data_IF_418798260624
#
_entry.id   IF_418798260624
#
_cell.length_a   1.000
_cell.length_b   1.000
_cell.length_c   1.000
_cell.angle_alpha   90.00
_cell.angle_beta   90.00
_cell.angle_gamma   90.00
#
_symmetry.space_group_name_H-M   'P 1'
#
loop_
_entity.id
_entity.type
_entity.pdbx_description
1 polymer ?
#
# COMPACT_ATOMS: atom_id res chain seq x y z
N UNK A 1 -57.62 -79.78 -40.75
CA UNK A 1 -56.19 -80.04 -40.31
C UNK A 1 -55.28 -79.17 -40.22
N UNK A 2 -54.42 -79.22 -39.53
CA UNK A 2 -52.90 -78.56 -39.61
C UNK A 2 -53.03 -76.72 -39.56
N UNK A 3 -52.31 -76.66 -38.39
CA UNK A 3 -51.15 -75.50 -38.26
C UNK A 3 -50.90 -74.21 -38.48
N UNK A 4 -51.30 -73.41 -37.83
CA UNK A 4 -50.09 -72.61 -37.54
C UNK A 4 -49.01 -72.03 -37.93
N UNK A 5 -48.92 -70.54 -37.97
CA UNK A 5 -47.90 -69.60 -37.92
C UNK A 5 -47.86 -68.36 -37.80
N UNK A 6 -47.09 -67.72 -36.34
CA UNK A 6 -46.65 -66.62 -35.88
C UNK A 6 -46.19 -65.54 -36.87
N UNK A 7 -46.68 -64.46 -37.34
CA UNK A 7 -45.22 -63.63 -36.52
C UNK A 7 -45.41 -61.87 -36.17
N UNK A 8 -45.03 -61.35 -35.42
CA UNK A 8 -44.96 -60.66 -34.06
C UNK A 8 -44.88 -59.15 -35.04
N UNK A 9 -45.48 -57.83 -34.74
CA UNK A 9 -45.05 -56.56 -34.90
C UNK A 9 -43.94 -55.81 -34.57
N UNK A 10 -43.25 -54.87 -35.63
CA UNK A 10 -42.36 -54.29 -35.09
C UNK A 10 -42.86 -52.80 -34.72
N UNK A 11 -42.79 -52.80 -33.31
CA UNK A 11 -42.56 -51.31 -32.73
C UNK A 11 -41.16 -50.36 -33.21
N UNK A 12 -41.14 -49.52 -33.97
CA UNK A 12 -39.75 -48.24 -34.19
C UNK A 12 -40.08 -47.54 -32.44
N UNK A 13 -39.65 -47.45 -31.74
CA UNK A 13 -39.40 -46.96 -30.53
C UNK A 13 -38.10 -45.51 -30.83
N UNK A 14 -38.72 -44.71 -31.12
CA UNK A 14 -37.68 -43.82 -31.12
C UNK A 14 -37.07 -42.82 -29.59
N UNK A 15 -36.21 -43.28 -29.10
CA UNK A 15 -35.56 -43.23 -27.82
C UNK A 15 -34.84 -41.65 -27.99
N UNK A 16 -35.86 -40.49 -27.71
CA UNK A 16 -35.01 -39.04 -27.54
C UNK A 16 -33.87 -39.28 -26.31
N UNK A 17 -32.45 -38.79 -26.63
CA UNK A 17 -31.34 -39.05 -25.93
C UNK A 17 -31.63 -37.56 -25.78
N UNK A 18 -31.60 -36.97 -24.40
CA UNK A 18 -31.56 -36.12 -23.88
C UNK A 18 -30.40 -35.59 -23.22
N UNK A 19 -29.43 -35.18 -24.30
CA UNK A 19 -28.00 -34.82 -23.75
C UNK A 19 -28.33 -33.66 -22.75
N UNK A 20 -28.54 -33.89 -21.37
CA UNK A 20 -27.96 -32.90 -20.72
C UNK A 20 -26.66 -32.31 -20.81
N UNK A 21 -26.04 -30.82 -21.50
CA UNK A 21 -24.94 -30.95 -21.39
C UNK A 21 -24.73 -30.27 -20.24
N UNK A 22 -23.93 -31.10 -19.35
CA UNK A 22 -23.62 -30.15 -17.99
C UNK A 22 -22.32 -29.21 -18.66
N UNK A 23 -22.89 -28.06 -18.08
CA UNK A 23 -21.75 -26.78 -18.37
C UNK A 23 -20.65 -27.02 -17.68
N UNK A 24 -19.29 -26.89 -17.65
CA UNK A 24 -18.32 -27.38 -16.44
C UNK A 24 -19.00 -25.80 -15.74
N UNK A 25 -19.05 -26.63 -14.40
CA UNK A 25 -19.36 -25.29 -13.48
C UNK A 25 -17.29 -24.92 -13.30
N UNK A 26 -17.56 -23.99 -13.32
CA UNK A 26 -16.12 -23.30 -12.80
C UNK A 26 -15.89 -23.87 -11.33
N UNK A 27 -14.48 -24.12 -11.10
CA UNK A 27 -14.14 -24.50 -9.84
C UNK A 27 -14.47 -22.75 -8.75
N UNK A 28 -15.63 -23.07 -8.21
CA UNK A 28 -15.60 -21.86 -7.41
C UNK A 28 -14.41 -22.06 -6.15
N UNK A 29 -13.45 -21.17 -6.77
CA UNK A 29 -12.87 -20.59 -5.84
C UNK A 29 -12.90 -20.28 -4.82
N UNK A 30 -12.31 -20.97 -3.53
CA UNK A 30 -12.61 -21.14 -2.81
C UNK A 30 -12.10 -20.27 -1.87
N UNK A 31 -12.93 -19.33 -1.30
CA UNK A 31 -12.86 -18.06 -1.02
C UNK A 31 -11.22 -17.98 -0.06
N UNK A 32 -10.07 -17.18 -0.23
CA UNK A 32 -8.85 -17.46 0.50
C UNK A 32 -9.31 -16.95 1.81
N UNK A 33 -9.01 -18.08 3.25
CA UNK A 33 -8.88 -17.20 4.36
C UNK A 33 -7.81 -16.23 4.36
N UNK A 34 -7.41 -14.95 5.02
CA UNK A 34 -6.86 -14.26 5.74
C UNK A 34 -6.04 -14.21 7.13
N UNK A 35 -5.50 -14.88 7.44
CA UNK A 35 -5.37 -14.97 9.11
C UNK A 35 -4.83 -13.78 9.94
N UNK A 36 -5.58 -13.74 11.12
CA UNK A 36 -4.93 -12.92 12.02
C UNK A 36 -3.55 -13.01 12.26
N UNK A 37 -3.14 -11.47 12.50
CA UNK A 37 -1.45 -11.69 12.76
C UNK A 37 -0.56 -11.58 11.49
N UNK A 38 -1.00 -11.74 10.54
CA UNK A 38 -0.54 -11.86 8.99
C UNK A 38 -0.59 -10.72 8.28
N UNK A 39 -0.33 -10.50 7.40
CA UNK A 39 0.00 -8.76 6.80
C UNK A 39 0.05 -9.34 4.97
N UNK A 40 -1.33 -8.85 3.94
CA UNK A 40 -1.76 -9.03 2.96
C UNK A 40 -1.42 -8.09 2.23
N UNK A 41 -0.80 -7.96 1.22
CA UNK A 41 -0.70 -6.77 -0.30
C UNK A 41 -1.67 -6.96 -1.28
N UNK A 42 -2.52 -6.10 -1.80
CA UNK A 42 -3.18 -6.18 -3.01
C UNK A 42 -2.72 -4.27 -3.77
N UNK A 43 -2.04 -5.44 -5.16
CA UNK A 43 -1.43 -4.02 -6.14
C UNK A 43 -3.14 -3.32 -6.67
N UNK A 44 -2.67 -2.11 -6.36
CA UNK A 44 -3.77 -1.45 -7.02
C UNK A 44 -3.22 -0.39 -8.20
N UNK A 45 -4.09 -0.27 -9.73
CA UNK A 45 -3.51 0.84 -10.49
C UNK A 45 -3.75 2.25 -9.45
N UNK A 46 -2.66 3.11 -10.44
CA UNK A 46 -2.52 4.63 -10.29
C UNK A 46 -3.72 4.81 -9.80
N UNK A 47 -3.85 6.14 -8.74
CA UNK A 47 -5.19 6.63 -8.26
C UNK A 47 -5.24 8.00 -9.46
N UNK A 48 -6.46 7.16 -10.25
CA UNK A 48 -7.25 8.77 -10.91
C UNK A 48 -8.48 9.35 -9.87
N UNK A 49 -8.22 9.48 -8.67
CA UNK A 49 -8.78 10.45 -7.61
C UNK A 49 -8.81 11.97 -7.51
N UNK A 50 -9.59 12.56 -7.35
CA UNK A 50 -8.92 14.39 -7.16
C UNK A 50 -9.17 14.47 -5.76
N UNK A 51 -7.96 14.58 -5.34
CA UNK A 51 -7.25 14.75 -4.06
C UNK A 51 -7.78 15.47 -3.19
N UNK A 52 -8.51 16.68 -3.58
CA UNK A 52 -9.68 17.56 -2.65
C UNK A 52 -11.01 17.19 -2.30
N UNK A 53 -11.13 16.27 -3.21
CA UNK A 53 -12.41 15.40 -2.87
C UNK A 53 -12.29 14.51 -1.74
N UNK A 54 -11.19 13.89 -2.08
CA UNK A 54 -10.24 12.78 -1.11
C UNK A 54 -10.03 13.08 0.24
N UNK A 55 -9.63 14.76 0.51
CA UNK A 55 -8.88 15.34 1.29
C UNK A 55 -10.69 15.67 2.54
N UNK A 56 -11.68 16.63 1.40
CA UNK A 56 -12.81 16.41 2.05
C UNK A 56 -13.96 15.65 2.95
N UNK A 57 -13.79 14.72 1.94
CA UNK A 57 -14.48 13.26 2.54
C UNK A 57 -13.68 12.74 3.46
N UNK A 58 -12.41 12.84 4.12
CA UNK A 58 -11.56 12.41 4.82
C UNK A 58 -11.91 13.29 6.09
N UNK A 59 -11.48 14.42 5.80
CA UNK A 59 -11.91 15.55 7.29
C UNK A 59 -13.63 15.10 7.80
N UNK A 60 -14.77 15.04 6.73
CA UNK A 60 -16.12 14.90 7.33
C UNK A 60 -16.22 13.26 7.93
N UNK A 61 -15.32 12.20 7.73
CA UNK A 61 -15.34 10.85 8.02
C UNK A 61 -14.67 10.99 9.49
N UNK A 62 -13.86 12.17 10.09
CA UNK A 62 -13.26 12.40 10.95
C UNK A 62 -11.91 11.85 11.19
N UNK A 63 -11.33 11.71 9.96
CA UNK A 63 -9.47 11.13 10.11
C UNK A 63 -8.81 12.33 10.27
N UNK A 64 -7.67 12.30 10.66
CA UNK A 64 -6.86 13.26 11.37
C UNK A 64 -5.87 13.13 9.64
N UNK A 65 -6.03 14.78 9.24
CA UNK A 65 -5.36 14.82 8.10
C UNK A 65 -4.10 15.71 7.86
N UNK A 66 -2.99 15.38 7.19
CA UNK A 66 -1.69 16.06 7.05
C UNK A 66 -1.86 16.41 5.62
N UNK A 67 -1.66 17.77 5.16
CA UNK A 67 -1.29 18.10 3.55
C UNK A 67 0.04 18.90 3.87
N UNK A 68 0.85 18.35 2.89
CA UNK A 68 2.17 19.11 2.96
C UNK A 68 2.42 19.64 1.48
N UNK A 69 2.86 20.73 1.42
CA UNK A 69 2.79 21.35 0.00
C UNK A 69 4.80 21.82 -0.02
N UNK A 70 5.53 21.26 -0.51
CA UNK A 70 6.85 21.28 -0.01
C UNK A 70 7.56 21.37 1.00
N UNK A 71 7.75 22.21 1.99
CA UNK A 71 8.28 22.03 3.31
C UNK A 71 7.02 22.67 4.44
N UNK A 72 6.01 23.15 3.69
CA UNK A 72 4.67 23.65 4.68
C UNK A 72 3.57 22.51 4.78
N UNK A 73 3.22 22.25 5.99
CA UNK A 73 2.38 21.39 6.31
C UNK A 73 1.15 21.97 7.23
N UNK A 74 -0.14 21.58 6.87
CA UNK A 74 -1.22 21.97 7.19
C UNK A 74 -1.89 20.76 8.16
N UNK A 75 -2.53 20.92 9.37
CA UNK A 75 -3.23 19.65 9.96
C UNK A 75 -4.77 19.50 10.23
N UNK A 76 -5.26 18.87 10.18
CA UNK A 76 -6.59 18.65 10.57
C UNK A 76 -7.21 17.67 11.52
N UNK A 77 -7.96 17.95 12.63
CA UNK A 77 -8.77 16.86 13.00
C UNK A 77 -10.48 16.51 13.12
N UNK A 78 -10.51 16.01 11.74
CA UNK A 78 -11.68 15.79 11.45
C UNK A 78 -11.91 16.78 10.69
N UNK A 79 -12.64 17.86 10.48
CA UNK A 79 -12.97 19.15 9.80
C UNK A 79 -12.37 20.22 10.57
N UNK A 80 -11.63 20.13 11.81
CA UNK A 80 -11.36 21.65 12.67
C UNK A 80 -9.64 21.48 12.54
N UNK A 81 -9.10 22.63 11.77
CA UNK A 81 -7.74 22.81 11.68
C UNK A 81 -6.98 22.74 13.18
N UNK A 82 -5.77 21.94 12.93
CA UNK A 82 -5.07 21.63 14.31
C UNK A 82 -3.63 22.71 14.46
N UNK A 83 -4.13 23.97 15.13
CA UNK A 83 -3.17 25.16 15.03
C UNK A 83 -1.51 24.76 15.63
N UNK A 84 -1.42 23.86 16.64
CA UNK A 84 -0.57 23.21 17.80
C UNK A 84 -0.03 22.10 17.08
N UNK A 85 -0.80 21.41 16.00
CA UNK A 85 0.17 20.17 15.44
C UNK A 85 1.36 21.00 14.81
N UNK A 86 2.45 20.29 14.78
CA UNK A 86 3.63 20.16 14.16
C UNK A 86 3.98 19.04 13.69
N UNK A 87 5.27 18.73 12.75
CA UNK A 87 5.74 17.19 12.49
C UNK A 87 6.39 16.96 13.60
N UNK A 88 7.46 17.82 14.30
CA UNK A 88 8.01 17.18 15.95
C UNK A 88 6.62 16.36 16.81
N UNK A 89 5.62 16.82 16.92
CA UNK A 89 4.01 16.51 17.84
C UNK A 89 3.15 15.47 17.06
N UNK A 90 3.13 15.34 15.47
CA UNK A 90 2.47 14.83 14.81
C UNK A 90 2.23 13.20 15.33
N UNK A 91 2.72 12.48 16.02
CA UNK A 91 2.91 11.31 16.64
C UNK A 91 1.55 11.21 17.72
N UNK A 92 1.44 12.54 18.74
CA UNK A 92 1.30 12.46 19.76
C UNK A 92 -0.31 13.00 19.69
N UNK A 93 0.00 14.08 18.76
CA UNK A 93 -1.57 14.86 18.64
C UNK A 93 -2.63 14.33 17.53
N UNK A 94 -2.00 13.37 16.32
CA UNK A 94 -2.93 12.72 15.35
C UNK A 94 -3.58 11.59 15.50
N UNK A 95 -4.64 11.18 15.86
CA UNK A 95 -5.54 10.35 16.30
C UNK A 95 -5.62 9.24 14.86
N UNK A 96 -5.93 8.06 15.39
CA UNK A 96 -5.98 7.44 14.25
C UNK A 96 -7.76 7.53 13.94
N UNK A 97 -8.62 7.30 12.85
CA UNK A 97 -7.39 7.11 11.41
C UNK A 97 -6.83 8.29 10.55
N UNK A 98 -5.87 8.20 9.96
CA UNK A 98 -4.69 9.26 9.13
C UNK A 98 -5.07 9.17 7.69
N UNK A 99 -5.17 10.37 6.65
CA UNK A 99 -4.84 10.94 5.81
C UNK A 99 -3.75 11.51 5.71
N UNK A 100 -2.46 11.64 5.46
CA UNK A 100 -1.51 12.25 4.56
C UNK A 100 -1.19 12.36 3.35
N UNK A 101 -1.48 13.42 3.08
CA UNK A 101 -1.26 13.90 1.54
C UNK A 101 0.37 15.03 1.29
N UNK A 102 0.68 14.40 -0.32
CA UNK A 102 2.05 14.99 -0.35
C UNK A 102 1.91 15.29 -1.82
N UNK A 103 1.85 16.59 -1.78
CA UNK A 103 1.71 16.72 -3.74
C UNK A 103 0.67 15.71 -4.33
N UNK A 104 1.19 15.55 -5.15
CA UNK A 104 0.17 14.37 -5.98
C UNK A 104 0.05 12.81 -5.17
N UNK A 105 0.75 12.73 -4.21
CA UNK A 105 1.06 11.38 -3.12
C UNK A 105 -0.11 11.45 -1.82
N UNK A 106 -0.84 10.07 -1.63
CA UNK A 106 -1.77 9.49 -0.86
C UNK A 106 -0.99 8.73 0.27
N UNK A 107 -1.09 8.85 1.40
CA UNK A 107 -1.01 7.68 2.22
C UNK A 107 -2.42 7.68 3.26
N UNK A 108 -2.84 6.63 3.18
CA UNK A 108 -4.39 6.00 4.29
C UNK A 108 -4.27 5.37 5.20
N UNK A 109 -4.36 5.31 6.56
CA UNK A 109 -4.26 4.42 7.44
C UNK A 109 -5.32 4.33 7.72
N UNK A 110 -6.49 3.59 7.83
CA UNK A 110 -7.53 3.17 8.80
C UNK A 110 -7.62 1.75 9.22
N UNK A 111 -9.06 1.60 9.46
CA UNK A 111 -9.20 0.36 10.52
C UNK A 111 -10.65 -0.26 10.28
N UNK A 112 -11.24 -1.25 10.16
CA UNK A 112 -12.59 -1.77 9.74
C UNK A 112 -12.93 -3.05 10.92
N UNK A 113 -13.82 -3.43 10.82
CA UNK A 113 -14.09 -4.04 11.96
C UNK A 113 -13.56 -5.42 11.50
N UNK A 114 -13.17 -5.91 10.66
CA UNK A 114 -11.99 -7.21 10.04
C UNK A 114 -10.37 -6.51 9.98
N UNK A 115 -10.44 -5.66 9.86
CA UNK A 115 -8.89 -5.42 9.72
C UNK A 115 -8.34 -4.25 9.72
N UNK A 116 -7.16 -3.67 10.04
CA UNK A 116 -6.80 -2.46 9.32
C UNK A 116 -5.92 -2.72 8.24
N UNK A 117 -5.86 -1.39 8.05
CA UNK A 117 -5.06 -1.30 6.73
C UNK A 117 -4.51 -0.06 6.11
N UNK A 118 -3.78 -0.27 5.34
CA UNK A 118 -2.71 0.91 4.97
C UNK A 118 -3.02 0.93 3.56
N UNK A 119 -3.19 1.99 2.74
CA UNK A 119 -3.23 2.23 0.95
C UNK A 119 -1.75 3.64 1.03
N UNK A 120 -0.87 3.24 0.32
CA UNK A 120 0.41 3.61 0.22
C UNK A 120 0.71 4.12 -1.13
N UNK A 121 1.40 4.59 -1.46
CA UNK A 121 2.44 4.61 -3.15
C UNK A 121 3.32 3.36 -3.28
N UNK A 122 3.16 3.08 -3.91
CA UNK A 122 4.19 1.82 -4.65
C UNK A 122 4.89 2.29 -5.55
N UNK A 123 6.15 0.97 -6.11
CA UNK A 123 6.75 1.91 -7.22
C UNK A 123 6.34 2.10 -8.07
N UNK A 124 6.86 2.81 -9.46
CA UNK A 124 6.35 3.18 -10.61
C UNK A 124 5.11 3.49 -10.37
N UNK A 125 4.79 4.49 -9.87
CA UNK A 125 3.79 5.17 -9.87
C UNK A 125 2.42 4.50 -9.27
N UNK A 126 2.50 3.56 -8.87
CA UNK A 126 1.37 2.73 -8.83
C UNK A 126 1.18 2.76 -7.06
N UNK A 127 -0.20 2.17 -6.22
CA UNK A 127 -0.55 2.29 -4.87
C UNK A 127 -0.27 0.68 -4.49
N UNK A 128 -0.15 0.35 -3.04
CA UNK A 128 -0.34 -0.89 -2.70
C UNK A 128 -1.80 -0.46 -1.46
N UNK A 129 -2.53 -1.73 -1.34
CA UNK A 129 -3.06 -1.59 0.23
C UNK A 129 -2.55 -2.70 0.88
N UNK A 130 -1.91 -2.17 1.99
CA UNK A 130 -1.61 -3.60 3.04
C UNK A 130 -2.51 -4.02 4.06
N UNK A 131 -3.30 -5.01 4.03
CA UNK A 131 -4.02 -5.56 5.02
C UNK A 131 -3.68 -6.14 5.94
N UNK A 132 -3.80 -6.13 7.37
CA UNK A 132 -3.91 -6.28 8.33
C UNK A 132 -5.15 -6.85 9.07
N UNK A 133 -5.63 -8.45 8.95
CA UNK A 133 -6.97 -8.91 9.55
C UNK A 133 -6.53 -8.95 11.26
N UNK A 134 -7.86 -8.32 11.92
CA UNK A 134 -7.80 -8.46 13.17
C UNK A 134 -8.89 -9.98 13.77
N UNK A 135 -8.99 -10.59 12.96
CA UNK A 135 -9.73 -11.55 13.16
C UNK A 135 -9.45 -12.54 11.63
N UNK A 136 -9.18 -13.65 12.10
CA UNK A 136 -9.38 -14.83 10.65
C UNK A 136 -11.08 -14.45 9.87
N UNK A 137 -10.52 -14.23 8.82
CA UNK A 137 -12.09 -14.10 8.19
C UNK A 137 -11.52 -14.12 6.44
N UNK A 138 -12.77 -13.77 5.35
CA UNK A 138 -12.82 -14.35 4.00
C UNK A 138 -11.95 -13.03 3.59
N UNK A 139 -11.34 -13.48 2.49
CA UNK A 139 -10.67 -12.30 1.80
C UNK A 139 -11.44 -11.35 0.66
N UNK A 140 -12.95 -12.01 0.81
CA UNK A 140 -13.38 -10.88 -0.07
C UNK A 140 -14.41 -10.62 0.79
N UNK A 141 -14.68 -10.96 2.05
CA UNK A 141 -15.39 -10.06 3.25
C UNK A 141 -14.66 -8.39 3.64
N UNK A 142 -13.37 -8.92 3.95
CA UNK A 142 -12.58 -7.80 4.14
C UNK A 142 -12.39 -6.95 3.24
N UNK A 143 -11.82 -7.36 1.70
CA UNK A 143 -11.94 -6.63 0.67
C UNK A 143 -13.01 -5.66 0.41
N UNK A 144 -14.17 -6.07 0.63
CA UNK A 144 -15.43 -5.64 0.12
C UNK A 144 -15.51 -4.21 1.49
N UNK A 145 -15.59 -4.73 2.51
CA UNK A 145 -15.86 -3.28 3.49
C UNK A 145 -14.17 -2.34 3.18
N UNK A 146 -13.23 -2.59 2.85
CA UNK A 146 -12.17 -1.54 2.57
C UNK A 146 -12.55 -0.93 1.53
N UNK A 147 -12.87 -1.92 0.43
CA UNK A 147 -13.41 -0.92 -1.22
C UNK A 147 -14.55 -0.68 -0.89
N UNK A 148 -15.98 -0.50 0.01
CA UNK A 148 -16.63 0.02 0.22
C UNK A 148 -15.89 1.70 0.65
N UNK A 149 -15.34 1.55 1.58
CA UNK A 149 -14.68 3.02 2.49
C UNK A 149 -14.09 3.81 1.55
N UNK A 150 -13.15 2.65 0.80
CA UNK A 150 -12.08 3.91 -0.27
C UNK A 150 -13.27 4.31 -1.21
N UNK A 151 -13.93 3.79 -1.57
CA UNK A 151 -15.68 4.52 -2.97
C UNK A 151 -15.98 5.74 -2.28
N UNK A 152 -16.57 5.76 -0.63
CA UNK A 152 -17.14 6.39 0.12
C UNK A 152 -16.10 7.44 -0.08
N UNK A 153 -14.95 7.20 0.66
CA UNK A 153 -13.69 8.83 0.62
C UNK A 153 -13.22 9.09 -0.90
N UNK A 154 -13.77 8.22 -2.15
CA UNK A 154 -13.26 8.86 -3.51
C UNK A 154 -11.73 8.42 -3.96
N UNK A 155 -11.48 7.77 -3.09
CA UNK A 155 -9.53 7.11 -3.44
C UNK A 155 -10.23 6.08 -4.66
N UNK A 156 -11.27 5.52 -4.76
CA UNK A 156 -11.65 4.56 -5.50
C UNK A 156 -12.52 4.45 -6.60
N UNK A 157 -12.70 4.57 -7.64
CA UNK A 157 -13.77 4.56 -8.38
C UNK A 157 -14.64 2.87 -8.60
N UNK A 158 -14.34 2.20 -7.97
CA UNK A 158 -14.80 1.15 -8.16
C UNK A 158 -14.73 -0.01 -6.14
N UNK A 159 -15.98 -0.08 -5.40
CA UNK A 159 -15.66 -0.53 -4.59
C UNK A 159 -15.15 -2.01 -4.56
N UNK A 160 -15.02 -2.86 -5.81
CA UNK A 160 -14.73 -4.04 -6.11
C UNK A 160 -12.55 -4.38 -6.16
N UNK A 161 -12.50 -4.66 -4.94
CA UNK A 161 -11.22 -4.55 -5.31
C UNK A 161 -10.56 -5.83 -5.69
N UNK A 162 -8.85 -5.89 -6.14
CA UNK A 162 -8.58 -7.11 -6.64
C UNK A 162 -8.43 -8.08 -5.53
N UNK A 163 -8.97 -9.51 -6.37
CA UNK A 163 -8.72 -10.48 -5.26
C UNK A 163 -7.51 -11.19 -5.16
N UNK A 164 -6.25 -10.45 -5.94
CA UNK A 164 -5.00 -11.33 -6.05
C UNK A 164 -4.12 -10.50 -4.73
N UNK A 165 -4.19 -11.52 -3.90
CA UNK A 165 -3.47 -11.03 -2.66
C UNK A 165 -1.88 -11.88 -2.35
N UNK A 166 -1.00 -10.92 -1.78
CA UNK A 166 0.11 -11.75 -1.68
C UNK A 166 0.14 -11.56 0.12
N UNK A 167 0.58 -12.85 0.70
CA UNK A 167 1.07 -12.86 2.06
C UNK A 167 2.22 -12.25 1.85
N UNK A 168 2.43 -11.21 2.49
CA UNK A 168 4.29 -10.54 3.25
C UNK A 168 4.32 -11.33 4.40
N UNK A 169 5.55 -11.83 4.62
CA UNK A 169 6.61 -12.80 5.01
C UNK A 169 7.29 -11.66 5.77
N UNK A 170 7.01 -10.72 6.35
CA UNK A 170 7.77 -9.63 7.06
C UNK A 170 7.70 -9.85 8.28
N UNK A 171 8.49 -10.40 9.10
CA UNK A 171 9.34 -10.69 10.28
C UNK A 171 9.32 -9.92 11.32
N UNK A 172 8.45 -9.27 12.17
CA UNK A 172 9.08 -8.25 12.91
C UNK A 172 10.11 -8.54 14.08
N UNK A 173 11.06 -8.04 13.86
CA UNK A 173 12.71 -8.77 15.02
C UNK A 173 13.48 -9.10 14.28
N UNK A 174 13.04 -9.65 12.73
CA UNK A 174 14.29 -9.89 11.94
C UNK A 174 15.17 -9.25 11.29
N UNK A 175 16.44 -9.56 11.06
CA UNK A 175 17.48 -8.59 10.79
C UNK A 175 16.77 -8.14 9.14
N UNK A 176 16.96 -6.71 9.13
CA UNK A 176 16.43 -6.35 7.77
C UNK A 176 16.89 -6.45 6.72
N UNK A 177 16.31 -7.08 5.32
CA UNK A 177 16.22 -7.55 4.40
C UNK A 177 17.47 -6.82 4.05
N UNK A 178 18.26 -7.33 2.82
CA UNK A 178 19.65 -6.78 2.22
C UNK A 178 19.11 -6.32 1.30
N UNK A 179 19.20 -4.82 0.83
CA UNK A 179 18.44 -3.90 -0.44
C UNK A 179 19.32 -4.93 -1.75
N UNK A 180 18.63 -4.58 -2.91
CA UNK A 180 19.13 -5.26 -4.18
C UNK A 180 20.48 -4.92 -4.37
N UNK A 181 21.00 -6.08 -4.96
CA UNK A 181 22.19 -6.17 -5.47
C UNK A 181 22.59 -4.32 -6.30
N UNK A 182 23.15 -3.45 -6.40
CA UNK A 182 23.56 -2.50 -7.09
C UNK A 182 22.66 -1.11 -6.53
N UNK A 183 21.88 -1.62 -5.43
CA UNK A 183 20.96 -0.34 -4.75
C UNK A 183 21.50 -0.09 -3.90
N UNK A 184 22.28 1.48 -3.37
CA UNK A 184 23.59 1.72 -2.32
C UNK A 184 22.23 2.63 -1.40
N UNK A 185 21.86 1.66 -0.63
CA UNK A 185 20.78 2.12 0.22
C UNK A 185 21.05 1.42 1.40
N UNK A 186 21.29 2.08 2.80
CA UNK A 186 21.26 1.29 4.12
C UNK A 186 19.94 0.06 4.16
N UNK A 187 20.08 -0.64 5.05
CA UNK A 187 19.28 -1.84 5.02
C UNK A 187 18.05 -1.28 5.94
N UNK A 188 18.30 -0.76 6.79
CA UNK A 188 17.27 0.14 7.43
C UNK A 188 16.27 0.94 6.48
N UNK A 189 16.40 1.39 5.89
CA UNK A 189 15.60 2.41 5.54
C UNK A 189 14.69 1.33 4.11
N UNK A 190 15.91 0.63 3.56
CA UNK A 190 15.10 -0.47 2.42
C UNK A 190 14.13 -1.22 3.53
N UNK A 191 14.37 -1.56 4.25
CA UNK A 191 13.39 -2.78 5.30
C UNK A 191 12.14 -1.67 5.58
N UNK A 192 12.48 -0.33 5.68
CA UNK A 192 10.88 0.52 5.76
C UNK A 192 10.27 0.68 4.60
N UNK A 193 10.85 0.24 3.22
CA UNK A 193 10.03 0.54 2.38
C UNK A 193 8.92 -0.62 2.42
N UNK A 194 9.31 -2.19 2.81
CA UNK A 194 9.09 -3.48 2.77
C UNK A 194 8.16 -3.40 4.34
N UNK A 195 8.48 -2.61 5.24
CA UNK A 195 7.34 -2.77 6.65
C UNK A 195 5.90 -2.62 6.30
N UNK A 196 5.01 -3.27 6.90
CA UNK A 196 3.57 -2.78 6.86
C UNK A 196 2.90 -1.52 7.27
N UNK A 197 3.26 -1.00 8.35
CA UNK A 197 3.28 0.39 8.87
C UNK A 197 4.38 1.35 8.80
N UNK A 198 4.27 2.07 8.17
CA UNK A 198 5.26 2.65 8.05
C UNK A 198 5.97 3.89 9.18
N UNK A 199 4.33 4.21 10.01
CA UNK A 199 4.17 5.26 10.80
C UNK A 199 4.60 4.45 12.45
N UNK A 200 4.68 3.15 12.33
CA UNK A 200 4.76 2.50 13.66
C UNK A 200 6.84 1.66 13.31
N UNK A 201 6.56 1.47 11.74
CA UNK A 201 8.28 0.81 12.10
C UNK A 201 9.59 2.04 12.37
N UNK A 202 9.10 3.12 11.72
CA UNK A 202 10.05 4.03 11.80
C UNK A 202 10.88 4.41 13.17
N UNK A 203 10.08 5.23 14.11
CA UNK A 203 10.30 5.44 15.89
C UNK A 203 10.78 4.33 15.85
N UNK A 204 10.66 3.13 15.93
CA UNK A 204 11.37 1.70 16.53
C UNK A 204 12.70 1.66 16.05
N UNK A 205 13.07 2.13 14.92
CA UNK A 205 14.48 2.00 14.04
C UNK A 205 14.90 3.55 14.26
N UNK A 206 14.36 4.53 14.91
CA UNK A 206 15.34 5.70 14.84
C UNK A 206 15.13 7.00 13.74
N UNK A 207 14.07 6.63 12.44
CA UNK A 207 14.22 6.93 11.40
C UNK A 207 13.05 8.02 11.85
N UNK A 208 13.47 9.46 11.44
CA UNK A 208 12.33 10.85 11.31
C UNK A 208 11.35 10.52 9.79
N UNK A 209 10.07 10.48 10.36
CA UNK A 209 9.21 10.43 9.32
C UNK A 209 8.78 11.89 9.10
N UNK A 210 8.14 12.48 7.81
CA UNK A 210 7.82 13.76 7.64
C UNK A 210 6.22 12.96 6.56
N UNK A 211 5.43 12.61 7.24
CA UNK A 211 4.23 12.11 6.24
C UNK A 211 4.95 11.01 5.65
N UNK A 212 4.63 11.12 4.28
CA UNK A 212 5.24 10.23 3.63
C UNK A 212 6.55 9.83 3.11
N UNK A 213 7.26 11.15 3.92
CA UNK A 213 8.90 11.22 3.59
C UNK A 213 9.62 10.71 4.49
N UNK A 214 10.70 10.37 4.39
CA UNK A 214 11.59 10.00 5.48
C UNK A 214 12.71 11.01 5.24
N UNK A 215 13.35 11.82 6.40
CA UNK A 215 14.53 12.11 6.34
C UNK A 215 15.58 11.25 6.11
N UNK A 216 17.31 11.58 5.40
CA UNK A 216 18.25 11.07 4.84
C UNK A 216 19.06 11.35 4.84
N UNK A 217 20.23 11.33 4.87
CA UNK A 217 20.98 11.87 4.15
C UNK A 217 21.48 10.82 2.83
N UNK A 218 22.08 11.40 1.84
CA UNK A 218 22.47 11.14 0.60
C UNK A 218 24.38 11.85 0.53
N UNK A 219 24.69 10.45 0.34
CA UNK A 219 26.48 10.91 -0.24
C UNK A 219 26.33 10.51 -1.64
N UNK A 220 26.81 12.23 -2.44
CA UNK A 220 27.21 11.93 -3.82
C UNK A 220 28.61 11.59 -3.84
N UNK A 221 28.72 10.52 -5.15
CA UNK A 221 29.87 10.71 -5.24
C UNK A 221 31.15 11.14 -6.32
N UNK A 222 30.40 12.44 -6.28
CA UNK A 222 31.67 13.52 -6.09
C UNK A 222 30.66 14.83 -5.29
N UNK A 223 30.95 16.11 -4.98
CA UNK A 223 30.82 17.20 -4.34
C UNK A 223 29.99 17.94 -5.82
N UNK A 224 29.89 18.06 -6.78
CA UNK A 224 29.72 18.29 -8.01
C UNK A 224 28.55 17.34 -8.83
N UNK A 225 28.00 16.02 -8.12
CA UNK A 225 27.18 15.45 -8.99
C UNK A 225 26.12 16.41 -8.78
N UNK A 226 25.02 15.75 -9.65
CA UNK A 226 23.70 16.39 -9.35
C UNK A 226 23.02 14.99 -9.61
N UNK A 227 22.20 14.71 -8.52
CA UNK A 227 20.61 13.96 -8.32
C UNK A 227 19.35 14.29 -9.92
N UNK A 228 19.34 13.11 -10.52
CA UNK A 228 18.29 13.04 -11.63
C UNK A 228 16.81 14.24 -10.87
N UNK A 229 16.57 14.92 -11.75
CA UNK A 229 15.33 16.13 -11.34
C UNK A 229 14.14 14.47 -11.07
N UNK A 230 13.98 13.89 -11.02
CA UNK A 230 12.80 12.99 -11.41
C UNK A 230 12.74 12.09 -10.05
N UNK A 231 13.76 12.46 -9.25
CA UNK A 231 13.21 11.56 -7.66
C UNK A 231 12.32 12.54 -6.29
N UNK A 232 11.77 13.41 -6.54
CA UNK A 232 10.61 14.32 -5.88
C UNK A 232 11.07 14.52 -4.69
N UNK A 233 12.52 14.93 -4.46
CA UNK A 233 13.11 15.27 -3.46
C UNK A 233 12.73 16.47 -2.61
N UNK A 234 13.28 16.59 -1.47
CA UNK A 234 13.23 18.03 -0.57
C UNK A 234 14.68 18.43 -0.21
N UNK A 235 15.52 19.05 -0.62
CA UNK A 235 17.06 19.26 -0.08
C UNK A 235 16.57 20.43 1.26
N UNK A 236 16.78 19.54 2.29
CA UNK A 236 16.97 20.87 3.83
C UNK A 236 18.26 21.35 3.35
N UNK A 237 19.27 20.94 3.04
CA UNK A 237 20.80 21.37 3.29
C UNK A 237 21.84 20.24 2.54
N UNK A 238 22.68 21.22 2.16
CA UNK A 238 24.07 20.48 1.54
C UNK A 238 25.29 21.00 2.05
N UNK A 239 26.04 20.15 2.15
CA UNK A 239 27.73 20.13 2.84
C UNK A 239 28.33 20.75 1.58
N UNK A 240 29.62 21.36 1.28
CA UNK A 240 30.46 21.43 0.18
C UNK A 240 31.61 20.11 0.14
N UNK A 241 31.23 19.08 0.85
CA UNK A 241 31.68 17.82 0.98
C UNK A 241 30.91 16.85 -0.30
N UNK A 242 29.36 17.31 -0.97
CA UNK A 242 28.72 16.47 -1.08
C UNK A 242 27.91 15.61 -0.21
N UNK A 243 27.44 15.77 0.42
CA UNK A 243 26.46 15.38 1.47
C UNK A 243 25.34 16.17 1.12
N UNK A 244 24.48 15.57 1.35
CA UNK A 244 22.79 16.46 1.20
C UNK A 244 21.93 15.86 2.32
N UNK A 245 21.18 16.25 3.25
CA UNK A 245 19.99 15.94 4.00
C UNK A 245 18.74 16.28 3.01
N UNK A 246 17.82 15.44 3.03
CA UNK A 246 16.66 15.22 2.36
C UNK A 246 15.75 14.60 2.76
N UNK A 247 14.50 15.22 2.39
CA UNK A 247 13.51 14.36 2.83
C UNK A 247 12.96 13.47 1.18
N UNK A 248 12.70 12.51 1.16
CA UNK A 248 12.65 11.22 0.50
C UNK A 248 10.97 10.66 0.45
N UNK A 249 10.77 10.70 -0.55
CA UNK A 249 9.22 9.78 -0.60
C UNK A 249 9.91 8.49 0.03
N UNK A 250 9.32 7.55 0.71
CA UNK A 250 9.48 6.24 1.02
C UNK A 250 9.61 5.79 0.09
N UNK A 251 8.24 5.18 -1.01
CA UNK A 251 8.50 4.55 -2.13
C UNK A 251 9.46 4.61 -3.74
N UNK A 252 10.45 5.83 -3.20
CA UNK A 252 11.47 6.36 -4.13
C UNK A 252 12.92 6.36 -3.49
N UNK A 253 12.64 6.04 -2.21
CA UNK A 253 14.56 5.22 -1.74
C UNK A 253 15.29 4.74 -2.64
N UNK A 254 14.86 3.42 -3.21
CA UNK A 254 15.44 2.66 -3.93
C UNK A 254 15.73 2.94 -5.51
N UNK A 255 15.36 4.39 -5.84
CA UNK A 255 14.98 4.40 -7.35
C UNK A 255 16.29 5.69 -6.84
N UNK A 256 16.08 6.24 -5.88
CA UNK A 256 17.30 7.53 -5.55
C UNK A 256 18.85 6.60 -5.14
N UNK A 257 18.65 5.92 -4.49
CA UNK A 257 20.08 4.60 -4.20
C UNK A 257 20.17 4.28 -5.45
N UNK A 258 19.91 4.19 -6.53
CA UNK A 258 20.48 3.39 -7.71
C UNK A 258 20.91 4.57 -9.11
N UNK A 259 20.37 6.14 -8.24
CA UNK A 259 21.12 6.98 -9.26
C UNK A 259 22.24 6.75 -9.77
N UNK A 260 23.18 7.21 -10.36
CA UNK A 260 24.62 7.46 -10.35
C UNK A 260 25.47 8.06 -9.95
N UNK A 261 24.87 9.54 -9.51
CA UNK A 261 25.66 10.39 -9.00
C UNK A 261 25.01 10.39 -7.07
N UNK A 262 24.79 8.70 -7.14
CA UNK A 262 24.63 8.57 -5.48
C UNK A 262 25.34 7.46 -5.05
N UNK A 263 26.43 7.94 -4.00
CA UNK A 263 27.43 6.75 -3.46
C UNK A 263 26.81 5.34 -2.46
N UNK A 264 25.70 6.45 -1.58
CA UNK A 264 25.24 5.90 -0.34
C UNK A 264 23.85 7.18 0.11
N UNK A 265 22.52 6.24 0.54
CA UNK A 265 21.87 7.00 1.12
C UNK A 265 21.53 6.27 2.50
N UNK A 266 21.74 6.97 3.63
CA UNK A 266 21.71 6.39 5.44
C UNK A 266 20.77 7.30 5.85
N UNK A 267 20.69 6.49 7.11
CA UNK A 267 20.04 7.69 8.07
C UNK A 267 20.41 8.76 8.71
N UNK A 268 20.20 9.49 9.16
CA UNK A 268 21.00 10.94 9.58
C UNK A 268 21.70 9.98 10.89
N UNK A 269 22.99 10.55 10.70
CA UNK A 269 23.53 9.99 12.47
C UNK A 269 23.26 11.18 13.44
N UNK A 270 22.68 10.05 14.20
CA UNK A 270 22.13 10.38 15.86
C UNK A 270 23.37 10.29 16.53
N UNK A 271 24.17 11.25 17.16
CA UNK A 271 25.21 11.40 18.08
C UNK A 271 24.74 10.19 19.02
N UNK A 272 24.82 9.45 19.69
CA UNK A 272 24.49 8.81 21.10
C UNK A 272 24.06 9.26 22.07
N UNK A 273 22.81 9.07 22.60
CA UNK A 273 22.21 9.48 23.64
C UNK A 273 23.12 9.22 25.15
#
# INVERSE_FOLDING_TARGET
MLRVLMFIPWLFLVAFSLTLREDPISPIMADQLLLAGKFYRVVLPALESDLTKIIESAKHAGFSVRIAQGTTVTYFLGTQPCSDCTPENERERLPFPHLFVDGALLWLRAGGLLSKYNLRPAQSGSYELIVAPTSTASASAILDEIGQRLFQLGVVANPLLPLSLEELTVVPGVKPPKPPDGVRLDSVLYALMLMPDWYEFAPQNKLELWGLRVRVIVELVSPEAQLAPTHNIIIEARSPSGLLRVLVPIHQLVLLASDPAVKIVRPPFQPGL
#
